data_IF_201140498159
#
_entry.id   IF_201140498159
#
_cell.length_a   1.000
_cell.length_b   1.000
_cell.length_c   1.000
_cell.angle_alpha   90.00
_cell.angle_beta   90.00
_cell.angle_gamma   90.00
#
_symmetry.space_group_name_H-M   'P 1'
#
loop_
_entity.id
_entity.type
_entity.pdbx_description
1 polymer ?
#
# COMPACT_ATOMS: atom_id res chain seq x y z
N UNK A 1 19.32 17.01 35.10
CA UNK A 1 18.94 16.10 34.56
C UNK A 1 18.91 15.70 33.04
N UNK A 2 17.30 16.41 32.62
CA UNK A 2 17.73 16.74 30.78
C UNK A 2 18.79 16.65 30.02
N UNK A 3 18.91 18.34 30.47
CA UNK A 3 20.70 18.88 29.62
C UNK A 3 21.36 17.88 29.47
N UNK A 4 21.75 16.95 30.30
CA UNK A 4 22.96 16.05 30.31
C UNK A 4 22.23 14.34 29.52
N UNK A 5 21.27 13.98 29.65
CA UNK A 5 20.37 12.98 28.90
C UNK A 5 20.77 13.80 27.45
N UNK A 6 20.67 14.66 27.19
CA UNK A 6 20.61 15.47 25.78
C UNK A 6 21.74 15.08 24.96
N UNK A 7 23.55 15.49 25.88
CA UNK A 7 24.39 15.79 26.14
C UNK A 7 24.83 14.02 25.55
N UNK A 8 25.00 13.53 26.36
CA UNK A 8 25.12 11.88 26.49
C UNK A 8 24.71 11.42 25.20
N UNK A 9 23.31 11.52 24.90
CA UNK A 9 22.70 11.15 23.62
C UNK A 9 23.44 11.73 22.60
N UNK A 10 23.76 12.85 22.20
CA UNK A 10 24.23 13.32 21.39
C UNK A 10 25.97 13.01 20.94
N UNK A 11 26.45 12.44 21.79
CA UNK A 11 28.13 12.51 21.86
C UNK A 11 28.03 11.18 20.82
N UNK A 12 27.16 10.19 20.46
CA UNK A 12 26.71 9.05 19.97
C UNK A 12 26.74 9.24 18.94
N UNK A 13 26.05 10.04 17.80
CA UNK A 13 25.68 9.99 16.58
C UNK A 13 26.78 11.06 15.81
N UNK A 14 28.08 10.87 16.18
CA UNK A 14 29.10 11.71 15.69
C UNK A 14 28.94 12.93 14.83
N UNK A 15 26.99 13.14 15.02
CA UNK A 15 26.87 14.55 14.29
C UNK A 15 25.32 15.14 15.36
N UNK A 16 25.75 17.22 15.33
CA UNK A 16 24.94 17.91 16.51
C UNK A 16 23.39 18.03 15.87
N UNK A 17 23.11 16.91 16.33
CA UNK A 17 21.30 17.03 16.04
C UNK A 17 20.76 18.50 17.13
N UNK A 18 20.66 19.54 16.11
CA UNK A 18 19.90 20.66 16.78
C UNK A 18 18.44 20.36 16.95
N UNK A 19 17.92 20.81 17.66
CA UNK A 19 16.25 21.34 17.60
C UNK A 19 15.75 22.07 16.87
N UNK A 20 14.91 21.16 15.87
CA UNK A 20 13.94 21.19 14.71
C UNK A 20 13.15 22.85 14.78
N UNK A 21 13.02 23.12 15.92
CA UNK A 21 12.35 24.44 16.18
C UNK A 21 12.84 24.97 18.11
N UNK A 22 12.65 26.27 18.16
CA UNK A 22 13.04 27.01 19.16
C UNK A 22 12.15 26.31 20.09
N UNK A 23 10.72 25.80 20.03
CA UNK A 23 10.13 25.42 21.23
C UNK A 23 10.03 23.74 20.57
N UNK A 24 10.66 22.45 20.83
CA UNK A 24 10.39 21.42 20.83
C UNK A 24 10.65 20.46 21.87
N UNK A 25 9.54 19.66 22.24
CA UNK A 25 9.31 18.79 23.37
C UNK A 25 10.78 18.00 23.48
N UNK A 26 10.96 17.85 25.00
CA UNK A 26 12.06 16.72 24.85
C UNK A 26 11.89 15.29 24.20
N UNK A 27 10.60 15.36 24.49
CA UNK A 27 10.85 13.63 23.84
C UNK A 27 10.23 13.68 22.14
N UNK A 28 10.19 14.87 21.52
CA UNK A 28 10.51 15.11 20.51
C UNK A 28 12.05 15.18 19.61
N UNK A 29 12.44 15.73 20.78
CA UNK A 29 14.51 15.49 20.70
C UNK A 29 14.76 14.46 20.47
N UNK A 30 14.31 13.38 21.82
CA UNK A 30 15.13 12.41 22.06
C UNK A 30 14.89 11.01 20.88
N UNK A 31 13.28 11.06 20.44
CA UNK A 31 13.21 10.45 19.95
C UNK A 31 13.92 10.54 18.34
N UNK A 32 14.08 11.90 17.92
CA UNK A 32 14.86 12.63 16.78
C UNK A 32 16.25 11.70 16.95
N UNK A 33 16.69 11.97 17.85
CA UNK A 33 18.06 11.39 18.44
C UNK A 33 18.52 10.06 18.47
N UNK A 34 17.38 9.34 18.58
CA UNK A 34 17.40 7.56 18.84
C UNK A 34 16.95 6.91 17.42
N UNK A 35 16.21 8.16 16.58
CA UNK A 35 15.84 7.64 14.93
C UNK A 35 17.69 7.99 13.91
N UNK A 36 18.25 9.33 14.65
CA UNK A 36 19.49 9.76 13.68
C UNK A 36 20.55 8.33 14.09
N UNK A 37 20.53 7.55 15.36
CA UNK A 37 21.53 6.53 15.78
C UNK A 37 21.08 5.33 14.86
N UNK A 38 19.93 5.15 14.33
CA UNK A 38 19.00 4.22 14.01
C UNK A 38 19.09 3.83 12.27
N UNK A 39 18.93 5.46 11.90
CA UNK A 39 19.39 6.03 10.65
C UNK A 39 19.81 7.51 10.32
N UNK A 40 20.83 7.37 10.03
CA UNK A 40 21.71 8.61 9.99
C UNK A 40 21.14 9.73 9.16
N UNK A 41 19.93 9.10 7.44
CA UNK A 41 20.06 10.09 6.89
C UNK A 41 18.44 9.72 6.84
N UNK A 42 17.96 9.73 7.99
CA UNK A 42 16.35 9.98 7.45
C UNK A 42 15.87 11.26 8.07
N UNK A 43 17.01 12.44 8.31
CA UNK A 43 16.64 13.59 8.75
C UNK A 43 17.36 14.51 7.70
N UNK A 44 17.81 14.10 6.42
CA UNK A 44 18.55 14.45 5.74
C UNK A 44 17.35 15.24 4.33
N UNK A 45 16.14 14.61 4.40
CA UNK A 45 14.63 14.83 3.61
C UNK A 45 14.75 16.15 3.98
N UNK A 46 14.44 17.07 3.21
CA UNK A 46 14.39 18.46 3.42
C UNK A 46 12.92 18.31 3.56
N UNK A 47 12.12 19.38 4.84
CA UNK A 47 10.74 19.67 5.23
C UNK A 47 10.18 20.07 3.51
N UNK A 48 9.36 19.16 2.85
CA UNK A 48 8.39 19.53 1.48
C UNK A 48 6.92 19.95 2.27
N UNK A 49 7.03 19.69 3.67
CA UNK A 49 5.79 20.73 4.62
C UNK A 49 5.98 20.48 5.87
N UNK A 50 5.60 21.72 6.72
CA UNK A 50 5.46 21.76 8.29
C UNK A 50 4.58 20.06 8.97
N UNK A 51 5.24 19.30 8.82
CA UNK A 51 4.70 18.61 9.74
C UNK A 51 4.50 18.67 11.11
N UNK A 52 3.27 18.54 11.78
CA UNK A 52 3.27 18.48 12.79
C UNK A 52 4.56 17.83 13.96
N UNK A 53 4.11 18.20 14.76
CA UNK A 53 4.90 17.37 15.97
C UNK A 53 3.91 16.05 16.54
N UNK A 54 2.86 15.66 15.95
CA UNK A 54 2.00 14.51 16.50
C UNK A 54 2.82 13.30 15.56
N UNK A 55 2.65 13.74 14.04
CA UNK A 55 2.78 13.26 12.99
C UNK A 55 4.26 12.63 13.17
N UNK A 56 5.49 13.54 13.02
CA UNK A 56 6.40 13.72 13.53
C UNK A 56 6.69 12.84 14.76
N UNK A 57 6.42 12.58 15.61
CA UNK A 57 6.80 11.71 16.80
C UNK A 57 6.34 10.20 16.14
N UNK A 58 5.12 10.13 15.42
CA UNK A 58 4.20 8.79 14.60
C UNK A 58 5.23 7.99 14.26
N UNK A 59 6.03 9.12 12.78
CA UNK A 59 6.81 8.73 12.20
C UNK A 59 8.33 8.00 12.77
N UNK A 60 8.76 8.95 13.75
CA UNK A 60 9.93 8.43 14.93
C UNK A 60 9.61 7.22 15.29
N UNK A 61 8.72 6.87 16.20
CA UNK A 61 8.14 5.96 16.35
C UNK A 61 8.09 4.84 15.76
N UNK A 62 7.60 4.76 14.24
CA UNK A 62 7.64 3.66 13.03
C UNK A 62 9.25 3.50 12.57
N UNK A 63 10.25 4.24 12.56
CA UNK A 63 11.78 4.39 12.50
C UNK A 63 12.45 3.82 13.79
N UNK A 64 11.97 3.93 14.93
CA UNK A 64 12.61 3.33 16.12
C UNK A 64 12.36 1.81 16.69
N UNK A 65 10.57 1.25 15.87
CA UNK A 65 10.39 0.07 15.89
C UNK A 65 10.67 -0.48 15.39
N UNK A 66 11.52 -0.26 13.67
CA UNK A 66 11.65 -1.11 12.74
C UNK A 66 12.98 -1.44 12.82
N UNK A 67 13.35 -3.34 12.70
CA UNK A 67 14.31 -3.59 13.18
C UNK A 67 15.37 -3.49 11.69
N UNK A 68 14.71 -2.87 10.56
CA UNK A 68 15.88 -2.70 9.30
C UNK A 68 16.69 -1.56 9.78
N UNK A 69 17.65 -2.00 9.48
CA UNK A 69 18.86 -0.68 10.21
C UNK A 69 18.83 0.38 9.10
N UNK A 70 18.94 1.34 9.28
CA UNK A 70 18.72 2.64 7.95
C UNK A 70 17.57 2.87 7.85
N UNK A 71 16.45 2.19 8.40
CA UNK A 71 14.98 2.39 7.68
C UNK A 71 14.46 4.10 7.72
N UNK A 72 14.68 4.75 6.50
CA UNK A 72 14.08 5.79 6.45
C UNK A 72 11.95 5.87 5.72
N UNK A 73 11.61 6.48 7.39
CA UNK A 73 10.30 6.80 6.90
C UNK A 73 9.76 8.01 6.65
N UNK A 74 9.40 8.20 5.32
CA UNK A 74 9.17 9.65 4.67
C UNK A 74 8.17 10.48 5.34
N UNK A 75 8.33 12.08 5.63
CA UNK A 75 7.04 12.37 5.98
C UNK A 75 5.89 12.67 5.03
N UNK A 76 4.42 13.18 5.79
CA UNK A 76 3.05 12.87 5.42
C UNK A 76 3.26 13.69 4.07
N UNK A 77 2.76 13.49 3.22
CA UNK A 77 2.15 14.60 1.86
C UNK A 77 1.06 14.92 1.70
N UNK A 78 0.94 16.19 1.15
CA UNK A 78 -0.75 16.21 1.01
C UNK A 78 -1.31 15.41 0.54
N UNK A 79 -1.04 14.53 -0.43
CA UNK A 79 -1.73 13.76 -1.19
C UNK A 79 -2.18 12.52 -0.37
N UNK A 80 -1.90 12.09 0.58
CA UNK A 80 -1.79 11.52 1.73
C UNK A 80 -2.94 11.38 3.10
N UNK A 81 -4.20 11.02 2.91
CA UNK A 81 -5.32 11.41 4.00
C UNK A 81 -4.34 10.51 5.48
N UNK A 82 -4.84 11.40 6.24
CA UNK A 82 -4.57 10.65 8.02
C UNK A 82 -4.42 9.53 8.19
N UNK A 83 -5.72 8.64 7.77
CA UNK A 83 -5.57 7.32 7.97
C UNK A 83 -4.33 6.37 7.07
N UNK A 84 -4.34 7.25 5.71
CA UNK A 84 -3.47 6.56 5.02
C UNK A 84 -2.20 6.23 5.31
N UNK A 85 -1.69 7.60 6.38
CA UNK A 85 -0.47 7.85 6.78
C UNK A 85 -0.17 6.96 8.15
N UNK A 86 -1.33 6.83 8.99
CA UNK A 86 -1.22 6.05 9.98
C UNK A 86 -1.34 4.82 10.16
N UNK A 87 -1.90 3.73 8.31
CA UNK A 87 -1.74 2.63 8.23
C UNK A 87 -0.16 2.28 7.75
N UNK A 88 0.26 3.36 7.13
CA UNK A 88 1.69 3.62 6.50
C UNK A 88 2.66 3.68 7.92
N UNK A 89 2.79 4.34 8.89
CA UNK A 89 2.95 4.70 10.06
C UNK A 89 3.14 3.07 10.87
N UNK A 90 2.15 2.24 11.01
CA UNK A 90 2.41 1.29 11.39
C UNK A 90 2.66 -0.11 10.43
N UNK A 91 2.30 -0.32 9.30
CA UNK A 91 3.21 -1.12 8.38
C UNK A 91 4.73 -0.88 8.43
N UNK A 92 5.16 0.25 8.57
CA UNK A 92 6.57 0.82 8.89
C UNK A 92 6.96 0.43 10.04
N UNK A 93 6.75 -0.17 11.01
CA UNK A 93 7.54 -0.88 11.96
C UNK A 93 7.85 -2.02 11.61
N UNK A 94 6.96 -2.74 10.85
CA UNK A 94 7.78 -4.05 10.17
C UNK A 94 8.03 -4.27 8.74
N UNK A 95 7.91 -3.04 8.32
CA UNK A 95 8.41 -3.24 6.75
C UNK A 95 9.91 -3.81 6.52
N UNK A 96 10.51 -4.62 5.87
CA UNK A 96 11.77 -4.74 5.44
C UNK A 96 12.65 -4.14 4.72
N UNK A 97 12.06 -3.17 3.91
CA UNK A 97 12.38 -1.90 3.07
C UNK A 97 12.97 -0.81 3.74
N UNK A 98 14.55 -0.76 3.56
CA UNK A 98 15.34 0.76 4.25
C UNK A 98 14.13 1.91 3.78
N UNK A 99 13.41 1.95 2.65
CA UNK A 99 13.11 3.63 2.65
C UNK A 99 11.52 3.09 2.60
N UNK A 100 10.62 4.33 2.63
CA UNK A 100 9.11 3.58 2.74
C UNK A 100 8.53 5.35 2.35
N UNK A 101 7.99 4.82 1.10
CA UNK A 101 7.45 6.51 0.68
C UNK A 101 6.30 6.35 0.75
N UNK A 102 5.56 7.76 0.95
CA UNK A 102 4.17 8.00 1.04
C UNK A 102 3.46 8.21 -0.05
N UNK A 103 2.20 8.41 0.12
CA UNK A 103 1.27 8.20 -1.43
C UNK A 103 1.93 9.54 -2.49
N UNK A 104 1.80 8.80 -3.59
CA UNK A 104 2.21 9.47 -5.14
C UNK A 104 1.50 10.61 -5.34
N UNK A 105 1.73 11.71 -6.13
CA UNK A 105 1.20 12.16 -7.04
C UNK A 105 0.05 11.53 -7.89
N UNK A 106 0.73 10.75 -9.10
CA UNK A 106 -0.37 10.25 -9.49
C UNK A 106 -1.04 8.79 -9.33
N UNK A 107 -0.94 8.26 -8.06
CA UNK A 107 -1.56 7.15 -7.50
C UNK A 107 -2.90 7.30 -6.54
N UNK A 108 -3.62 6.44 -6.43
CA UNK A 108 -5.12 6.13 -6.02
C UNK A 108 -4.85 5.86 -4.61
N UNK A 109 -5.41 6.12 -4.03
CA UNK A 109 -5.83 5.21 -2.93
C UNK A 109 -5.81 3.78 -3.08
N UNK A 110 -6.45 3.00 -3.39
CA UNK A 110 -6.82 1.59 -4.11
C UNK A 110 -4.90 1.52 -4.25
N UNK A 111 -4.32 1.91 -5.37
CA UNK A 111 -3.09 1.90 -5.48
C UNK A 111 -2.01 1.60 -4.22
N UNK A 112 -1.75 3.02 -3.60
CA UNK A 112 -1.36 3.04 -2.38
C UNK A 112 -1.13 2.21 -1.16
N UNK A 113 -2.52 1.50 -1.48
CA UNK A 113 -2.34 0.56 -0.42
C UNK A 113 -2.04 -0.73 -0.96
N UNK A 114 -2.29 -0.52 -2.50
CA UNK A 114 -1.19 -2.23 -3.31
C UNK A 114 -0.38 -2.04 -2.85
N UNK A 115 0.40 -1.05 -3.01
CA UNK A 115 2.18 -0.68 -2.79
C UNK A 115 2.55 -0.95 -1.55
N UNK A 116 1.71 -0.20 -0.60
CA UNK A 116 2.24 -0.79 0.85
C UNK A 116 2.20 -1.96 1.28
N UNK A 117 0.92 -3.04 0.98
CA UNK A 117 0.92 -4.22 1.20
C UNK A 117 2.50 -5.35 0.56
N UNK A 118 2.46 -4.80 -0.47
CA UNK A 118 3.71 -5.17 -1.38
C UNK A 118 5.44 -4.88 -0.65
N UNK A 119 5.51 -3.62 -0.05
CA UNK A 119 6.67 -3.09 0.38
C UNK A 119 6.42 -3.97 1.77
N UNK A 120 5.45 -4.28 2.14
CA UNK A 120 5.73 -5.17 3.71
C UNK A 120 6.70 -6.82 3.23
N UNK A 121 6.75 -6.84 1.90
CA UNK A 121 7.10 -8.61 1.31
C UNK A 121 8.36 -8.28 0.53
N UNK A 122 8.95 -6.88 0.40
CA UNK A 122 10.15 -6.36 -0.45
C UNK A 122 10.94 -5.82 0.62
N UNK A 123 12.85 -6.40 0.17
CA UNK A 123 13.55 -5.58 0.83
C UNK A 123 13.81 -4.50 0.11
N UNK A 124 13.48 -4.20 -1.21
CA UNK A 124 13.65 -3.27 -1.55
C UNK A 124 12.44 -2.25 -1.49
N UNK A 125 12.83 -0.69 -1.71
CA UNK A 125 11.39 0.42 -2.20
C UNK A 125 11.26 0.35 -2.99
N UNK A 126 9.65 0.17 -3.31
CA UNK A 126 8.37 0.14 -4.27
C UNK A 126 8.54 1.74 -4.57
N UNK A 127 8.96 2.06 -5.13
CA UNK A 127 8.50 3.98 -5.72
C UNK A 127 7.33 4.16 -6.16
N UNK A 128 6.75 5.25 -6.00
CA UNK A 128 5.24 5.61 -5.99
C UNK A 128 4.99 5.54 -7.66
N UNK A 129 3.84 5.69 -8.09
CA UNK A 129 3.65 5.55 -9.49
C UNK A 129 4.00 6.78 -10.37
N UNK A 130 4.22 6.58 -11.92
CA UNK A 130 4.95 7.48 -12.02
C UNK A 130 3.67 8.48 -13.22
N UNK A 131 3.93 9.70 -14.00
CA UNK A 131 2.56 10.40 -14.57
C UNK A 131 1.65 9.47 -15.65
N UNK A 132 2.66 9.07 -16.39
CA UNK A 132 1.69 8.37 -17.64
C UNK A 132 1.83 6.49 -17.68
N UNK A 133 2.64 6.38 -16.34
CA UNK A 133 2.79 4.91 -15.89
C UNK A 133 1.03 4.32 -16.07
N UNK A 134 0.68 3.12 -16.92
CA UNK A 134 -0.23 2.45 -17.12
C UNK A 134 -1.00 1.68 -15.71
N UNK A 135 -1.93 1.52 -15.39
CA UNK A 135 -2.68 1.01 -14.01
C UNK A 135 -2.20 -0.45 -14.20
N UNK A 136 -2.37 -1.20 -14.95
CA UNK A 136 -1.48 -2.55 -15.36
C UNK A 136 -0.61 -3.11 -15.20
N UNK A 137 0.34 -2.05 -16.10
CA UNK A 137 1.76 -1.93 -15.59
C UNK A 137 2.07 -1.63 -13.92
N UNK A 138 2.03 -0.35 -13.75
CA UNK A 138 2.11 -0.16 -11.69
C UNK A 138 1.78 -1.43 -11.12
N UNK A 139 1.04 -1.98 -11.52
CA UNK A 139 0.09 -3.47 -10.33
C UNK A 139 1.18 -4.41 -10.33
N UNK A 140 1.29 -5.00 -12.00
CA UNK A 140 2.47 -5.56 -12.15
C UNK A 140 3.69 -5.57 -11.46
N UNK A 141 4.20 -4.23 -11.70
CA UNK A 141 5.70 -3.67 -10.84
C UNK A 141 5.75 -3.61 -9.31
N UNK A 142 4.35 -3.23 -8.66
CA UNK A 142 4.33 -4.12 -7.17
C UNK A 142 4.18 -5.53 -6.63
N UNK A 143 3.34 -6.21 -8.21
CA UNK A 143 3.73 -7.88 -7.88
C UNK A 143 4.75 -8.30 -7.70
N UNK A 144 5.66 -7.60 -8.88
CA UNK A 144 7.21 -7.99 -8.99
C UNK A 144 8.24 -7.67 -7.99
N UNK A 145 8.09 -6.40 -7.46
CA UNK A 145 8.96 -6.00 -6.93
C UNK A 145 9.73 -6.97 -5.74
N UNK A 146 8.73 -7.73 -4.53
CA UNK A 146 9.39 -8.58 -3.73
C UNK A 146 9.99 -9.45 -3.63
N UNK A 147 10.06 -10.00 -5.26
CA UNK A 147 10.98 -11.12 -6.00
C UNK A 147 11.91 -10.47 -6.59
N UNK A 148 12.09 -9.47 -6.90
CA UNK A 148 13.51 -9.00 -7.23
C UNK A 148 14.21 -8.41 -6.11
N UNK A 149 15.67 -8.38 -6.61
CA UNK A 149 16.87 -8.41 -5.92
C UNK A 149 17.12 -6.39 -5.80
N UNK A 150 16.74 -5.90 -7.35
CA UNK A 150 17.13 -4.65 -7.40
C UNK A 150 15.59 -3.81 -7.33
N UNK A 151 15.73 -3.00 -7.35
CA UNK A 151 14.18 -1.76 -7.40
C UNK A 151 13.94 -1.46 -8.92
N UNK A 152 12.31 -2.19 -9.22
CA UNK A 152 12.31 -2.03 -10.09
C UNK A 152 11.83 -0.79 -10.65
N UNK A 153 12.09 0.26 -11.66
CA UNK A 153 11.87 1.66 -11.98
C UNK A 153 10.15 1.80 -12.69
N UNK A 154 9.72 3.26 -12.28
CA UNK A 154 8.65 3.08 -12.34
C UNK A 154 8.88 3.43 -14.26
N UNK A 155 7.73 3.26 -15.34
CA UNK A 155 7.71 3.96 -16.30
C UNK A 155 8.29 5.29 -16.48
N UNK A 156 9.07 5.33 -17.36
CA UNK A 156 9.71 7.10 -17.76
C UNK A 156 9.66 7.34 -19.04
N UNK A 157 8.58 8.04 -19.45
CA UNK A 157 7.92 8.32 -21.17
C UNK A 157 9.42 8.63 -22.23
N UNK A 158 10.14 9.65 -21.36
CA UNK A 158 11.51 10.06 -22.09
C UNK A 158 12.34 9.03 -22.59
N UNK A 159 12.15 7.59 -22.20
CA UNK A 159 13.46 6.56 -22.36
C UNK A 159 12.62 5.20 -22.71
N UNK A 160 11.67 5.58 -22.30
CA UNK A 160 11.32 3.92 -23.06
C UNK A 160 9.85 4.39 -23.63
N UNK A 161 9.09 3.68 -24.63
CA UNK A 161 7.90 3.77 -24.98
C UNK A 161 6.82 2.59 -23.47
N UNK A 162 5.11 2.28 -23.99
CA UNK A 162 4.95 1.02 -22.92
C UNK A 162 5.01 -0.09 -23.28
N UNK A 163 5.31 -0.09 -24.75
CA UNK A 163 5.43 -1.88 -24.95
C UNK A 163 7.12 -1.85 -24.32
N UNK A 164 7.93 -1.11 -24.73
CA UNK A 164 9.28 -1.76 -24.01
C UNK A 164 8.94 -1.57 -22.54
N UNK A 165 8.57 -1.14 -21.37
CA UNK A 165 8.00 -0.71 -20.35
C UNK A 165 7.77 -2.15 -19.87
N UNK A 166 6.37 -2.79 -20.67
CA UNK A 166 5.99 -3.92 -20.10
C UNK A 166 7.13 -5.03 -20.55
N UNK A 167 7.79 -4.92 -21.45
CA UNK A 167 8.93 -5.96 -22.09
C UNK A 167 9.98 -5.79 -20.11
N UNK A 168 10.19 -4.36 -20.46
CA UNK A 168 11.39 -4.69 -18.82
C UNK A 168 10.48 -5.08 -17.97
N UNK A 169 9.82 -5.22 -17.81
CA UNK A 169 8.56 -6.07 -16.38
C UNK A 169 8.38 -7.24 -16.55
N UNK A 170 8.65 -8.05 -17.86
CA UNK A 170 8.44 -9.04 -17.99
C UNK A 170 10.13 -10.03 -17.98
N UNK A 171 11.29 -9.44 -18.27
CA UNK A 171 12.28 -9.28 -18.04
C UNK A 171 12.88 -9.10 -16.40
N UNK A 172 12.42 -8.35 -15.50
CA UNK A 172 12.33 -8.41 -14.39
C UNK A 172 11.73 -9.35 -13.62
N UNK A 173 10.63 -10.20 -14.34
CA UNK A 173 10.03 -11.15 -13.80
C UNK A 173 10.88 -12.73 -14.36
N UNK A 174 11.53 -12.64 -15.03
CA UNK A 174 12.31 -13.54 -15.61
C UNK A 174 13.93 -14.19 -15.20
N UNK A 175 14.13 -12.46 -14.64
CA UNK A 175 15.80 -12.55 -14.04
C UNK A 175 15.77 -11.26 -12.94
N UNK A 176 14.97 -11.91 -12.16
CA UNK A 176 15.03 -11.18 -10.86
C UNK A 176 16.39 -10.60 -10.18
N UNK A 177 17.51 -11.24 -10.80
CA UNK A 177 18.47 -10.71 -9.95
C UNK A 177 19.65 -9.55 -10.96
N UNK A 178 18.42 -9.50 -11.79
CA UNK A 178 19.41 -7.95 -13.04
C UNK A 178 18.64 -6.87 -13.13
N UNK A 179 19.02 -5.84 -12.88
CA UNK A 179 18.67 -4.53 -13.18
C UNK A 179 18.25 -4.08 -14.19
N UNK A 180 17.23 -3.85 -14.89
CA UNK A 180 17.22 -3.53 -16.28
C UNK A 180 16.55 -1.69 -15.98
N UNK A 181 17.14 -1.08 -16.01
CA UNK A 181 16.87 0.56 -16.39
C UNK A 181 16.03 0.81 -17.53
N UNK A 182 15.27 1.78 -17.05
CA UNK A 182 14.36 2.39 -18.25
C UNK A 182 15.39 2.76 -19.66
N UNK A 183 14.72 2.36 -20.44
CA UNK A 183 15.15 2.34 -22.04
C UNK A 183 16.17 1.60 -22.94
N UNK A 184 16.49 0.48 -21.40
CA UNK A 184 17.74 -0.13 -21.64
C UNK A 184 17.46 -1.45 -22.82
N UNK A 185 17.29 -1.41 -23.83
CA UNK A 185 16.52 -2.17 -24.57
C UNK A 185 17.37 -3.36 -25.37
N UNK A 186 18.88 -3.43 -25.22
CA UNK A 186 19.64 -3.96 -25.35
C UNK A 186 19.60 -5.25 -24.03
N UNK A 187 20.04 -4.71 -23.01
CA UNK A 187 19.51 -5.73 -21.70
C UNK A 187 18.46 -6.78 -21.67
N UNK A 188 17.37 -6.04 -21.93
CA UNK A 188 15.86 -6.09 -21.83
C UNK A 188 15.55 -7.62 -22.86
N UNK A 189 16.22 -7.08 -24.23
CA UNK A 189 16.23 -7.71 -25.30
C UNK A 189 16.93 -9.30 -24.83
N UNK A 190 18.39 -9.37 -24.25
CA UNK A 190 19.01 -10.26 -24.23
C UNK A 190 18.90 -11.23 -22.70
N UNK A 191 18.25 -10.83 -22.32
CA UNK A 191 17.14 -10.97 -21.14
C UNK A 191 15.81 -11.89 -21.29
N UNK A 192 15.14 -11.14 -22.54
CA UNK A 192 13.45 -11.92 -22.28
C UNK A 192 14.70 -12.93 -23.96
N UNK A 193 15.69 -13.12 -24.93
CA UNK A 193 15.70 -13.70 -25.49
C UNK A 193 15.11 -13.59 -27.03
N UNK A 194 15.71 -13.54 -28.17
CA UNK A 194 14.92 -13.38 -29.32
C UNK A 194 14.04 -14.10 -29.82
N UNK A 195 13.31 -15.09 -29.05
CA UNK A 195 12.32 -15.59 -29.86
C UNK A 195 11.14 -14.99 -30.04
N UNK A 196 10.68 -13.48 -29.17
CA UNK A 196 10.00 -12.75 -29.55
C UNK A 196 10.20 -12.16 -30.82
N UNK A 197 11.25 -12.01 -31.52
CA UNK A 197 11.77 -11.62 -32.79
C UNK A 197 11.19 -12.47 -33.93
N UNK A 198 10.98 -13.82 -33.84
CA UNK A 198 10.42 -14.78 -34.47
C UNK A 198 8.74 -14.50 -35.22
N UNK A 199 8.04 -13.53 -34.52
CA UNK A 199 6.60 -12.86 -34.64
C UNK A 199 6.61 -12.50 -35.54
N UNK A 200 7.35 -11.46 -36.42
CA UNK A 200 7.18 -10.34 -36.84
C UNK A 200 7.82 -10.02 -38.12
N UNK A 201 9.05 -11.12 -38.56
CA UNK A 201 9.09 -11.10 -39.89
C UNK A 201 9.54 -12.53 -40.55
N UNK A 202 8.65 -12.08 -41.60
CA UNK A 202 8.62 -13.10 -42.93
C UNK A 202 7.45 -12.43 -44.03
N UNK A 203 8.84 -11.40 -44.56
CA UNK A 203 8.47 -11.14 -46.36
C UNK A 203 9.67 -11.06 -46.69
N UNK A 204 10.43 -11.64 -47.64
CA UNK A 204 11.44 -11.31 -48.34
C UNK A 204 11.02 -11.42 -49.61
N UNK A 205 12.00 -10.54 -50.47
CA UNK A 205 11.01 -10.42 -52.05
C UNK A 205 12.17 -11.49 -52.77
N UNK A 206 11.22 -11.53 -53.74
CA UNK A 206 11.87 -12.84 -54.64
C UNK A 206 12.31 -12.22 -56.05
N UNK A 207 13.48 -11.94 -55.96
CA UNK A 207 14.42 -12.11 -57.38
C UNK A 207 15.28 -12.49 -57.61
N UNK A 208 15.43 -13.84 -58.36
CA UNK A 208 16.19 -14.05 -59.99
C UNK A 208 16.32 -15.61 -59.91
N UNK A 209 16.36 -15.51 -61.17
CA UNK A 209 16.20 -16.42 -62.71
C UNK A 209 17.02 -17.71 -62.24
N UNK A 210 16.24 -18.77 -63.21
CA UNK A 210 16.62 -19.23 -63.92
C UNK A 210 16.26 -21.03 -64.14
N UNK A 211 15.61 -21.27 -65.36
CA UNK A 211 15.64 -22.53 -65.98
C UNK A 211 14.74 -23.37 -65.82
N UNK A 212 14.00 -23.86 -67.00
CA UNK A 212 13.68 -25.08 -67.45
C UNK A 212 12.23 -26.00 -66.30
N UNK A 213 11.13 -25.82 -67.69
CA UNK A 213 10.74 -27.61 -68.29
C UNK A 213 10.01 -28.06 -67.27
N UNK A 214 8.62 -27.78 -66.70
CA UNK A 214 7.98 -28.81 -66.45
C UNK A 214 6.21 -28.25 -66.44
N UNK A 215 5.95 -28.37 -67.68
CA UNK A 215 4.71 -27.28 -67.53
C UNK A 215 3.64 -28.86 -68.05
N UNK A 216 2.24 -28.99 -67.59
CA UNK A 216 1.63 -29.98 -68.09
C UNK A 216 1.53 -31.22 -66.86
N UNK A 217 0.93 -30.76 -65.73
CA UNK A 217 0.15 -31.26 -64.67
C UNK A 217 -0.08 -30.78 -63.65
N UNK A 218 -0.36 -29.23 -63.40
CA UNK A 218 -1.05 -28.34 -62.66
C UNK A 218 -1.63 -27.15 -62.23
N UNK A 219 -3.13 -27.56 -63.25
CA UNK A 219 -3.71 -26.24 -63.38
C UNK A 219 -5.32 -26.89 -62.64
N UNK A 220 -5.34 -28.70 -62.24
CA UNK A 220 -7.07 -28.64 -61.87
C UNK A 220 -6.61 -29.01 -60.44
N UNK A 221 -5.61 -28.94 -59.72
CA UNK A 221 -5.01 -29.40 -58.18
C UNK A 221 -5.05 -27.61 -57.49
N UNK A 222 -4.73 -26.96 -58.28
CA UNK A 222 -4.61 -25.65 -57.81
C UNK A 222 -5.91 -24.85 -57.45
N UNK A 223 -7.25 -25.15 -58.23
CA UNK A 223 -8.52 -24.52 -57.66
C UNK A 223 -8.84 -25.50 -56.75
N UNK A 224 -8.52 -26.78 -56.82
CA UNK A 224 -9.53 -27.44 -55.56
C UNK A 224 -8.46 -27.77 -54.17
N UNK A 225 -7.52 -27.13 -54.16
CA UNK A 225 -6.70 -26.50 -52.71
C UNK A 225 -7.25 -25.15 -52.42
N UNK A 226 -7.28 -24.25 -53.46
CA UNK A 226 -8.18 -22.92 -53.31
C UNK A 226 -9.24 -22.84 -52.30
N UNK A 227 -9.67 -23.77 -52.93
CA UNK A 227 -11.45 -24.15 -52.30
C UNK A 227 -11.81 -24.70 -51.09
N UNK A 228 -10.80 -25.76 -51.14
CA UNK A 228 -10.56 -26.11 -49.65
C UNK A 228 -10.01 -25.46 -48.26
N UNK A 229 -9.06 -24.60 -48.83
CA UNK A 229 -8.28 -23.71 -47.82
C UNK A 229 -9.36 -22.39 -47.56
N UNK A 230 -10.33 -22.12 -48.67
CA UNK A 230 -11.10 -20.95 -47.90
C UNK A 230 -12.28 -21.77 -47.50
N UNK A 231 -12.53 -22.84 -47.47
CA UNK A 231 -13.61 -23.34 -46.95
C UNK A 231 -13.29 -23.78 -45.29
N UNK A 232 -12.15 -24.13 -44.90
CA UNK A 232 -11.34 -24.60 -43.60
C UNK A 232 -11.31 -23.21 -42.83
N UNK A 233 -10.84 -21.80 -43.49
CA UNK A 233 -10.41 -20.78 -43.12
C UNK A 233 -11.94 -19.78 -42.37
N UNK A 234 -12.87 -20.24 -43.25
CA UNK A 234 -14.36 -19.98 -43.06
C UNK A 234 -14.92 -20.89 -41.44
N UNK A 235 -14.75 -22.16 -41.32
CA UNK A 235 -14.75 -22.82 -40.84
C UNK A 235 -14.64 -22.75 -39.38
N UNK A 236 -13.33 -22.00 -39.39
CA UNK A 236 -12.27 -21.56 -37.98
C UNK A 236 -12.53 -20.13 -37.91
N UNK A 237 -13.18 -19.41 -38.70
CA UNK A 237 -13.43 -18.23 -37.69
C UNK A 237 -14.91 -18.36 -37.63
N UNK A 238 -15.80 -19.09 -38.02
CA UNK A 238 -17.14 -19.76 -37.23
C UNK A 238 -16.82 -20.16 -35.89
N UNK A 239 -16.47 -21.27 -35.87
CA UNK A 239 -15.35 -21.65 -34.94
C UNK A 239 -15.01 -21.09 -33.40
N UNK A 240 -14.12 -19.67 -34.28
CA UNK A 240 -13.20 -18.83 -33.51
C UNK A 240 -14.46 -17.93 -32.67
N UNK A 241 -15.64 -17.44 -33.96
CA UNK A 241 -16.65 -16.50 -33.04
C UNK A 241 -17.53 -17.37 -32.03
N UNK A 242 -17.76 -18.65 -32.42
CA UNK A 242 -18.66 -19.72 -31.30
C UNK A 242 -17.77 -19.64 -30.09
N UNK A 243 -16.36 -19.74 -29.87
CA UNK A 243 -15.52 -20.33 -28.53
C UNK A 243 -15.92 -18.42 -28.26
N UNK A 244 -15.05 -17.13 -28.81
CA UNK A 244 -15.60 -16.20 -28.10
C UNK A 244 -16.94 -16.08 -27.48
N UNK A 245 -17.37 -16.32 -28.18
CA UNK A 245 -19.09 -16.31 -27.37
C UNK A 245 -19.05 -17.00 -26.03
N UNK A 246 -18.90 -17.94 -26.34
CA UNK A 246 -18.81 -19.09 -24.83
C UNK A 246 -17.98 -18.71 -23.87
N UNK A 247 -16.63 -17.72 -24.22
CA UNK A 247 -15.48 -16.97 -23.05
C UNK A 247 -16.27 -16.42 -22.61
N UNK A 248 -17.01 -15.16 -23.10
CA UNK A 248 -18.08 -14.06 -23.24
C UNK A 248 -18.66 -14.43 -21.17
N UNK A 249 -19.32 -15.79 -22.02
CA UNK A 249 -20.64 -15.94 -20.69
C UNK A 249 -20.10 -16.66 -19.76
N UNK A 250 -19.18 -17.35 -20.05
CA UNK A 250 -18.14 -17.70 -18.98
C UNK A 250 -17.71 -16.76 -17.87
N UNK A 251 -16.74 -16.05 -18.59
CA UNK A 251 -16.58 -14.61 -17.70
C UNK A 251 -17.57 -13.96 -17.02
N UNK A 252 -18.24 -13.31 -17.55
CA UNK A 252 -19.75 -12.86 -16.57
C UNK A 252 -20.29 -13.90 -15.79
N UNK A 253 -20.51 -15.36 -16.16
CA UNK A 253 -20.80 -16.23 -14.63
C UNK A 253 -20.28 -15.92 -13.50
N UNK A 254 -18.49 -16.22 -13.97
CA UNK A 254 -17.17 -15.88 -13.09
C UNK A 254 -17.39 -14.62 -12.27
N UNK A 255 -18.06 -13.46 -12.83
CA UNK A 255 -18.19 -12.09 -12.30
C UNK A 255 -19.35 -12.01 -11.23
N UNK A 256 -20.61 -12.88 -11.95
CA UNK A 256 -21.18 -12.74 -11.28
C UNK A 256 -20.77 -13.61 -9.68
N UNK A 257 -20.15 -14.85 -9.78
CA UNK A 257 -20.15 -15.56 -8.83
C UNK A 257 -19.34 -14.54 -7.60
N UNK A 258 -18.09 -13.79 -8.30
CA UNK A 258 -17.41 -12.62 -7.08
C UNK A 258 -17.79 -11.70 -7.02
N UNK A 259 -18.65 -11.18 -7.22
CA UNK A 259 -19.93 -10.16 -6.71
C UNK A 259 -20.78 -11.04 -5.88
N UNK A 260 -20.97 -12.05 -5.71
CA UNK A 260 -21.85 -13.14 -4.81
C UNK A 260 -21.35 -13.02 -3.57
N UNK A 261 -19.67 -13.76 -3.80
CA UNK A 261 -18.96 -14.08 -2.47
C UNK A 261 -18.31 -12.49 -1.70
N UNK A 262 -18.41 -11.69 -2.30
CA UNK A 262 -17.75 -10.33 -2.15
C UNK A 262 -18.97 -9.63 -0.94
N UNK A 263 -20.53 -10.20 -1.73
CA UNK A 263 -21.97 -9.41 -0.72
C UNK A 263 -21.73 -10.36 0.12
N UNK A 264 -21.68 -11.49 0.29
CA UNK A 264 -21.76 -12.96 0.83
C UNK A 264 -20.47 -12.42 2.69
N UNK A 265 -19.47 -12.06 2.04
CA UNK A 265 -18.24 -11.73 2.63
C UNK A 265 -18.34 -10.12 3.82
N UNK A 266 -19.12 -9.72 2.76
CA UNK A 266 -19.56 -7.86 3.43
C UNK A 266 -20.42 -8.44 4.57
N UNK A 267 -21.77 -9.77 3.75
CA UNK A 267 -22.90 -9.63 4.87
C UNK A 267 -22.33 -10.21 6.57
N UNK A 268 -21.12 -11.36 6.11
CA UNK A 268 -20.74 -12.00 7.84
C UNK A 268 -20.00 -11.03 7.88
N UNK A 269 -18.90 -10.02 7.48
CA UNK A 269 -18.04 -8.71 8.42
C UNK A 269 -18.92 -8.10 9.41
N UNK A 270 -20.15 -7.85 8.72
CA UNK A 270 -21.55 -6.86 9.43
C UNK A 270 -22.14 -7.74 10.05
N UNK A 271 -22.10 -8.58 10.28
CA UNK A 271 -22.72 -9.69 11.35
C UNK A 271 -21.56 -10.05 12.24
N UNK A 272 -20.29 -10.20 12.02
CA UNK A 272 -19.50 -10.11 12.96
C UNK A 272 -18.90 -8.91 13.58
N UNK A 273 -19.05 -7.73 13.37
CA UNK A 273 -18.87 -6.49 13.87
C UNK A 273 -20.21 -6.41 14.60
N UNK A 274 -21.42 -6.88 14.52
CA UNK A 274 -22.36 -6.53 15.19
C UNK A 274 -22.40 -7.31 16.38
N UNK A 275 -21.90 -8.82 16.24
CA UNK A 275 -21.37 -9.32 17.49
C UNK A 275 -20.35 -8.72 18.27
N UNK A 276 -19.32 -8.33 17.51
CA UNK A 276 -18.38 -7.78 18.66
C UNK A 276 -19.00 -6.31 19.01
N UNK A 277 -19.71 -5.52 18.65
CA UNK A 277 -20.22 -4.66 19.46
C UNK A 277 -20.95 -5.06 20.32
N UNK A 278 -21.56 -6.37 20.64
CA UNK A 278 -22.54 -6.94 21.12
C UNK A 278 -21.60 -7.36 22.30
N UNK A 279 -20.24 -8.04 22.21
CA UNK A 279 -19.44 -8.62 23.33
C UNK A 279 -18.61 -7.62 24.03
N UNK A 280 -18.47 -6.64 23.26
CA UNK A 280 -17.99 -4.82 24.67
C UNK A 280 -19.37 -4.86 25.46
N UNK A 281 -20.30 -5.16 25.82
CA UNK A 281 -21.08 -4.93 27.18
C UNK A 281 -20.78 -6.15 28.01
N UNK A 282 -20.46 -5.69 29.30
CA UNK A 282 -20.23 -7.10 30.78
C UNK A 282 -18.97 -6.96 30.39
N UNK A 283 -17.98 -5.85 31.00
CA UNK A 283 -16.71 -5.62 31.75
C UNK A 283 -17.33 -4.51 32.98
N UNK A 284 -17.12 -4.96 33.91
CA UNK A 284 -17.52 -3.72 34.72
C UNK A 284 -16.19 -2.88 35.33
N UNK A 285 -15.89 -2.00 34.84
CA UNK A 285 -14.84 -1.01 34.86
C UNK A 285 -15.21 -0.41 36.05
N UNK A 286 -13.96 -0.26 36.89
CA UNK A 286 -13.64 0.36 38.17
C UNK A 286 -13.42 1.34 38.18
N UNK A 287 -14.20 2.79 38.29
CA UNK A 287 -13.78 4.29 38.32
C UNK A 287 -13.44 4.96 39.21
N UNK A 288 -12.38 5.48 39.95
CA UNK A 288 -12.05 6.07 40.58
C UNK A 288 -12.58 8.07 40.18
N UNK A 289 -13.73 8.25 41.55
CA UNK A 289 -14.11 9.86 40.87
C UNK A 289 -12.86 10.92 41.15
N UNK A 290 -11.99 10.69 41.93
CA UNK A 290 -10.85 11.44 42.58
C UNK A 290 -9.35 11.31 40.77
N UNK A 291 -9.74 10.11 40.71
CA UNK A 291 -8.64 9.71 39.91
C UNK A 291 -9.17 10.58 37.96
N UNK A 292 -10.28 10.46 37.63
CA UNK A 292 -10.99 10.81 36.40
C UNK A 292 -11.12 12.47 36.75
N UNK A 293 -10.29 13.16 35.22
CA UNK A 293 -10.33 14.11 35.32
C UNK A 293 -12.30 14.58 34.92
N UNK A 294 -13.07 15.72 34.84
CA UNK A 294 -14.11 16.26 34.86
C UNK A 294 -14.42 16.17 33.28
N UNK A 295 -13.26 16.77 32.44
CA UNK A 295 -13.68 16.62 31.15
C UNK A 295 -13.93 14.92 30.58
N UNK A 296 -13.03 14.02 30.69
CA UNK A 296 -12.71 13.02 30.64
C UNK A 296 -13.90 12.12 30.90
N UNK A 297 -14.13 12.40 32.22
CA UNK A 297 -16.08 11.52 32.78
C UNK A 297 -16.76 12.40 32.30
N UNK A 298 -17.38 13.74 31.57
CA UNK A 298 -18.36 13.73 30.59
C UNK A 298 -18.29 12.76 29.58
N UNK A 299 -17.30 12.59 28.57
CA UNK A 299 -17.17 11.78 27.17
C UNK A 299 -17.09 10.51 27.54
N UNK A 300 -16.92 9.95 29.19
CA UNK A 300 -16.81 8.44 29.37
C UNK A 300 -18.56 8.42 29.35
N UNK A 301 -19.17 9.28 30.03
CA UNK A 301 -20.41 9.34 30.18
C UNK A 301 -21.44 8.81 28.82
N UNK A 302 -20.83 10.28 27.69
CA UNK A 302 -22.19 10.20 26.15
C UNK A 302 -21.57 9.23 25.51
N UNK A 303 -20.31 8.50 25.69
CA UNK A 303 -19.92 7.43 24.90
C UNK A 303 -20.64 5.99 25.71
N UNK A 304 -21.06 5.95 26.59
CA UNK A 304 -21.60 5.15 27.24
C UNK A 304 -23.53 5.33 27.33
N UNK A 305 -24.19 6.00 26.35
CA UNK A 305 -25.37 6.27 26.40
C UNK A 305 -25.97 7.50 27.26
N UNK A 306 -25.52 8.66 28.04
CA UNK A 306 -26.30 9.30 28.56
C UNK A 306 -26.30 10.58 27.91
N UNK A 307 -27.63 10.90 27.71
CA UNK A 307 -28.06 11.84 26.89
C UNK A 307 -26.78 13.47 27.25
N UNK A 308 -26.62 14.06 26.40
CA UNK A 308 -25.48 15.45 26.36
C UNK A 308 -26.36 16.86 27.44
N UNK A 309 -27.42 16.71 27.18
CA UNK A 309 -27.98 17.30 27.98
C UNK A 309 -27.76 16.87 29.71
N UNK A 310 -27.62 16.21 30.00
CA UNK A 310 -27.89 15.70 31.62
C UNK A 310 -26.23 16.16 32.04
N UNK A 311 -25.33 15.28 31.23
CA UNK A 311 -23.74 15.43 31.03
C UNK A 311 -23.26 17.70 30.91
N UNK A 312 -23.84 17.75 30.43
CA UNK A 312 -23.24 18.98 30.27
C UNK A 312 -24.20 20.39 31.08
N UNK A 313 -25.01 19.62 31.47
CA UNK A 313 -26.09 20.11 33.05
C UNK A 313 -25.78 20.56 34.20
N UNK A 314 -24.57 19.15 34.43
CA UNK A 314 -23.92 18.95 35.74
C UNK A 314 -22.50 19.92 35.81
N UNK A 315 -23.15 20.72 36.73
CA UNK A 315 -21.63 21.60 37.27
C UNK A 315 -20.40 21.24 37.79
N UNK A 316 -20.41 19.96 38.31
CA UNK A 316 -19.18 19.35 39.34
C UNK A 316 -19.14 17.81 38.98
N UNK A 317 -18.22 17.09 39.04
CA UNK A 317 -17.71 15.95 39.22
C UNK A 317 -18.64 14.92 39.90
N UNK A 318 -19.14 15.79 41.17
CA UNK A 318 -20.18 15.16 41.93
C UNK A 318 -21.24 15.06 41.65
N UNK A 319 -21.67 15.51 40.93
CA UNK A 319 -23.04 15.83 39.71
C UNK A 319 -22.95 15.08 38.47
N UNK A 320 -21.93 14.64 38.41
CA UNK A 320 -21.73 13.93 36.85
C UNK A 320 -22.11 12.62 37.76
N UNK A 321 -21.47 12.22 39.14
CA UNK A 321 -21.30 10.84 39.63
C UNK A 321 -22.81 10.81 39.89
N UNK A 322 -23.82 11.72 40.14
CA UNK A 322 -25.34 11.30 40.58
C UNK A 322 -25.98 11.41 38.83
N UNK A 323 -25.49 11.68 37.88
CA UNK A 323 -26.16 11.54 36.82
C UNK A 323 -26.00 10.17 36.62
N UNK A 324 -24.48 9.60 36.80
CA UNK A 324 -24.19 8.13 36.26
C UNK A 324 -25.21 7.21 37.23
N UNK A 325 -25.25 7.60 38.32
CA UNK A 325 -26.27 6.82 39.38
C UNK A 325 -27.36 6.68 38.99
N UNK A 326 -28.37 7.78 38.24
CA UNK A 326 -29.67 7.50 37.50
C UNK A 326 -29.52 6.49 36.47
N UNK A 327 -27.91 6.55 35.37
CA UNK A 327 -28.57 6.24 34.55
C UNK A 327 -27.33 4.72 35.02
N UNK A 328 -27.26 4.27 35.57
CA UNK A 328 -26.22 2.99 37.02
C UNK A 328 -26.79 1.64 36.00
N UNK A 329 -28.49 1.24 35.27
CA UNK A 329 -28.80 0.40 34.60
C UNK A 329 -28.39 0.04 33.17
N UNK A 330 -27.43 1.44 32.63
CA UNK A 330 -27.03 1.52 31.28
C UNK A 330 -25.39 1.39 31.32
N UNK A 331 -24.74 1.90 32.98
CA UNK A 331 -23.70 2.79 32.64
C UNK A 331 -22.81 1.14 33.37
N UNK A 332 -22.94 0.34 34.19
CA UNK A 332 -22.63 -0.47 34.35
C UNK A 332 -20.93 0.11 35.14
N UNK A 333 -21.11 0.68 36.08
CA UNK A 333 -19.57 1.30 37.06
C UNK A 333 -19.84 1.46 37.84
N UNK A 334 -18.80 0.65 38.71
CA UNK A 334 -18.44 0.35 39.90
C UNK A 334 -17.75 1.58 40.53
N UNK A 335 -18.05 2.52 41.74
CA UNK A 335 -17.47 3.88 42.12
C UNK A 335 -16.31 2.89 43.38
N UNK A 336 -15.16 3.91 43.35
CA UNK A 336 -14.13 3.33 43.94
C UNK A 336 -14.09 4.76 44.90
N UNK A 337 -14.37 5.25 46.23
CA UNK A 337 -14.37 5.75 46.55
C UNK A 337 -13.04 5.73 47.33
N UNK A 338 -12.05 6.07 47.79
CA UNK A 338 -11.04 6.30 48.72
C UNK A 338 -11.20 6.40 49.80
N UNK A 339 -11.08 5.81 51.16
CA UNK A 339 -10.96 6.06 52.42
C UNK A 339 -10.22 6.51 52.91
N UNK A 340 -10.09 7.43 53.05
CA UNK A 340 -8.72 8.62 53.95
C UNK A 340 -9.32 8.24 54.93
N UNK A 341 -8.52 6.93 55.79
CA UNK A 341 -8.37 7.37 57.17
C UNK A 341 -7.73 8.68 57.76
N UNK A 342 -8.24 9.64 58.13
CA UNK A 342 -7.68 10.73 58.97
C UNK A 342 -7.06 9.68 60.18
N UNK A 343 -5.86 10.54 60.39
CA UNK A 343 -5.26 10.10 61.68
C UNK A 343 -5.58 11.32 62.50
#
# INVERSE_FOLDING_TARGET
MERELRKSAQTLTHRLVLPKRKVESSDAFIRRLDAHRQATEAIIIPLTAPEDEALFAKRMIAVKANETPNCIVLPKTARETVQEFECRMEMAKTSPSPLIFPRGTHESGAQFHTRLQAQLKSKRPIVPRSTDEPDKGFSERCRLQPKCEKVIHPFDPKREDEQLYLRRLTANSQKSALAFEPGDKRAIDDAIGTEHKKTARKVEPVTALGSSAADLMSAAEEETVKAKVAQAEAEAAEAAKLAEAQTEEEEAALAAERVAQRIAAMKLKAAEEVATACRKSFALEQISIDAIGFMPLKKLLIERGVPKEEVFGAPSKFALQEVAKKWDEVLKIEWTEKLTVRT
#
